data_IF_669671376384
#
_entry.id   IF_669671376384
#
_cell.length_a   1.000
_cell.length_b   1.000
_cell.length_c   1.000
_cell.angle_alpha   90.00
_cell.angle_beta   90.00
_cell.angle_gamma   90.00
#
_symmetry.space_group_name_H-M   'P 1'
#
loop_
_entity.id
_entity.type
_entity.pdbx_description
1 polymer ?
#
# COMPACT_ATOMS: atom_id res chain seq x y z
N UNK A 1 -19.78 -5.01 -5.90
CA UNK A 1 -19.98 -4.39 -4.54
C UNK A 1 -18.86 -4.45 -3.87
N UNK A 2 -18.46 -6.20 -3.42
CA UNK A 2 -17.62 -6.91 -2.22
C UNK A 2 -16.23 -5.67 -2.21
N UNK A 3 -15.42 -5.43 -3.75
CA UNK A 3 -14.02 -4.45 -3.73
C UNK A 3 -14.36 -3.44 -3.50
N UNK A 4 -15.35 -2.70 -3.66
CA UNK A 4 -15.68 -1.38 -3.20
C UNK A 4 -15.01 -1.08 -2.36
N UNK A 5 -15.91 -0.84 -1.35
CA UNK A 5 -15.21 -0.85 0.17
C UNK A 5 -14.07 -0.48 0.35
N UNK A 6 -13.29 -1.94 0.42
CA UNK A 6 -12.32 -2.02 0.84
C UNK A 6 -11.09 -1.54 0.05
N UNK A 7 -11.40 -1.13 -1.05
CA UNK A 7 -10.39 0.02 -2.08
C UNK A 7 -10.79 1.74 -1.74
N UNK A 8 -12.07 2.02 -1.73
CA UNK A 8 -12.20 3.50 -0.76
C UNK A 8 -11.52 3.20 0.29
N UNK A 9 -11.52 2.43 1.26
CA UNK A 9 -10.99 2.82 2.70
C UNK A 9 -9.42 2.69 2.47
N UNK A 10 -8.52 1.92 1.08
CA UNK A 10 -7.20 2.06 0.90
C UNK A 10 -6.47 3.28 0.29
N UNK A 11 -7.96 3.79 -0.19
CA UNK A 11 -7.50 4.89 -1.36
C UNK A 11 -7.24 6.12 0.07
N UNK A 12 -8.25 6.04 0.80
CA UNK A 12 -8.23 7.12 2.05
C UNK A 12 -7.11 7.19 2.81
N UNK A 13 -6.65 6.04 3.36
CA UNK A 13 -5.42 5.52 3.87
C UNK A 13 -4.30 6.00 3.19
N UNK A 14 -4.07 5.34 2.23
CA UNK A 14 -3.00 6.27 1.06
C UNK A 14 -3.23 7.62 1.24
N UNK A 15 -4.35 8.08 0.82
CA UNK A 15 -4.16 10.21 0.81
C UNK A 15 -3.45 10.28 1.96
N UNK A 16 -4.10 10.24 3.19
CA UNK A 16 -3.68 10.43 4.56
C UNK A 16 -2.35 10.09 4.83
N UNK A 17 -1.50 9.15 4.48
CA UNK A 17 -0.30 8.75 4.55
C UNK A 17 0.59 9.78 3.91
N UNK A 18 0.31 10.03 2.13
CA UNK A 18 1.02 10.87 1.24
C UNK A 18 0.57 12.02 1.87
N UNK A 19 -0.20 12.90 2.54
CA UNK A 19 -0.46 14.03 2.41
C UNK A 19 0.01 14.45 4.25
N UNK A 20 0.45 13.40 5.12
CA UNK A 20 2.06 13.45 6.21
C UNK A 20 2.96 13.45 5.42
N UNK A 21 3.45 12.72 4.75
CA UNK A 21 4.40 12.25 4.21
C UNK A 21 4.74 13.95 3.62
N UNK A 22 3.84 14.49 2.49
CA UNK A 22 4.16 15.95 1.98
C UNK A 22 4.88 17.03 2.66
N UNK A 23 4.54 16.98 4.60
CA UNK A 23 4.71 17.86 4.80
C UNK A 23 6.32 17.50 5.60
N UNK A 24 6.56 16.35 5.70
CA UNK A 24 7.99 15.39 6.05
C UNK A 24 8.87 16.19 5.58
N UNK A 25 10.31 16.44 6.24
CA UNK A 25 11.35 16.66 5.40
C UNK A 25 11.88 15.87 4.43
N UNK A 26 12.80 16.25 3.89
CA UNK A 26 13.49 15.74 2.35
C UNK A 26 14.37 14.30 2.91
N UNK A 27 14.84 13.96 4.18
CA UNK A 27 15.27 13.01 4.56
C UNK A 27 14.48 11.94 4.94
N UNK A 28 13.24 12.40 5.52
CA UNK A 28 11.99 11.04 6.14
C UNK A 28 11.27 10.65 4.72
N UNK A 29 11.27 12.05 3.67
CA UNK A 29 10.75 12.08 2.35
C UNK A 29 10.94 10.72 1.24
N UNK A 30 12.62 10.84 1.66
CA UNK A 30 13.04 9.59 1.09
C UNK A 30 13.74 8.39 1.62
N UNK A 31 13.26 8.35 2.94
CA UNK A 31 13.01 7.17 3.74
C UNK A 31 12.05 6.54 3.09
N UNK A 32 11.19 7.09 3.47
CA UNK A 32 9.53 6.53 2.85
C UNK A 32 8.86 6.91 1.38
N UNK A 33 9.95 6.72 0.42
CA UNK A 33 9.75 7.04 -0.77
C UNK A 33 9.32 5.47 -1.30
N UNK A 34 10.63 4.23 -1.17
CA UNK A 34 10.21 2.75 -1.37
C UNK A 34 8.62 2.57 -0.68
N UNK A 35 8.14 2.39 0.59
CA UNK A 35 7.13 2.15 1.20
C UNK A 35 5.93 2.70 0.51
N UNK A 36 5.87 4.07 0.11
CA UNK A 36 5.02 4.56 -0.86
C UNK A 36 4.47 4.00 -2.25
N UNK A 37 5.72 4.09 -2.59
CA UNK A 37 5.64 3.12 -4.01
C UNK A 37 5.36 1.87 -3.97
N UNK A 38 5.29 0.98 -2.98
CA UNK A 38 4.82 -0.16 -2.72
C UNK A 38 3.47 -0.37 -2.17
N UNK A 39 3.17 1.27 -1.33
CA UNK A 39 1.41 1.39 -1.15
C UNK A 39 0.74 1.71 -2.58
N UNK A 40 1.11 2.42 -3.30
CA UNK A 40 0.25 2.90 -4.47
C UNK A 40 0.32 1.54 -5.30
N UNK A 41 1.19 0.81 -5.46
CA UNK A 41 1.17 -0.53 -6.36
C UNK A 41 0.24 -1.75 -6.04
N UNK A 42 0.42 -1.80 -4.24
CA UNK A 42 -0.64 -2.78 -3.52
C UNK A 42 -1.81 -2.16 -4.16
N UNK A 43 -2.34 -0.85 -3.94
CA UNK A 43 -3.55 -0.84 -4.12
C UNK A 43 -3.84 -0.85 -5.34
N UNK A 44 -3.09 -0.62 -6.50
CA UNK A 44 -3.78 -0.06 -7.84
C UNK A 44 -3.38 -1.62 -8.27
N UNK A 45 -2.75 -2.68 -7.81
CA UNK A 45 -2.90 -4.45 -8.25
C UNK A 45 -4.63 -4.25 -7.74
N UNK A 46 -4.98 -4.05 -6.10
CA UNK A 46 -6.07 -4.61 -6.25
C UNK A 46 -7.16 -3.69 -6.23
N UNK A 47 -6.93 -2.89 -7.28
CA UNK A 47 -8.44 -2.17 -8.37
C UNK A 47 -8.14 -3.05 -9.72
N UNK A 48 -7.12 -3.57 -10.20
CA UNK A 48 -7.32 -4.62 -11.13
C UNK A 48 -7.75 -5.96 -10.97
N UNK A 49 -7.78 -6.12 -10.02
CA UNK A 49 -7.81 -7.67 -9.47
C UNK A 49 -9.93 -7.26 -9.12
N UNK A 50 -10.11 -6.44 -9.13
CA UNK A 50 -11.67 -6.37 -9.08
C UNK A 50 -12.32 -6.27 -9.93
N UNK A 51 -11.90 -5.34 -11.40
CA UNK A 51 -11.84 -4.85 -12.32
C UNK A 51 -12.08 -6.31 -13.25
N UNK A 52 -11.06 -7.09 -13.08
CA UNK A 52 -10.96 -8.44 -13.69
C UNK A 52 -11.88 -9.60 -13.17
N UNK A 53 -12.47 -9.18 -12.09
CA UNK A 53 -13.43 -9.96 -11.22
C UNK A 53 -14.71 -9.81 -11.87
N UNK A 54 -15.27 -8.38 -11.99
CA UNK A 54 -16.26 -7.74 -12.19
C UNK A 54 -16.52 -8.05 -13.46
N UNK A 55 -15.57 -8.26 -14.40
CA UNK A 55 -15.29 -8.55 -15.95
C UNK A 55 -15.59 -9.78 -16.07
N UNK A 56 -15.36 -10.83 -15.22
CA UNK A 56 -15.07 -12.42 -15.10
C UNK A 56 -16.60 -12.76 -15.94
N UNK A 57 -16.55 -14.10 -16.59
CA UNK A 57 -17.34 -14.83 -17.07
C UNK A 57 -17.88 -16.54 -16.83
N UNK A 58 -18.29 -17.02 -17.40
CA UNK A 58 -18.44 -18.70 -17.08
C UNK A 58 -16.80 -19.56 -17.31
N UNK A 59 -16.05 -18.76 -18.40
CA UNK A 59 -14.83 -19.11 -18.93
C UNK A 59 -13.57 -18.56 -17.83
N UNK A 60 -13.89 -17.92 -17.06
CA UNK A 60 -12.48 -17.30 -16.16
C UNK A 60 -13.16 -16.61 -15.06
N UNK A 61 -13.98 -17.58 -14.44
CA UNK A 61 -14.49 -17.90 -12.87
C UNK A 61 -13.58 -17.93 -12.10
N UNK A 62 -11.99 -18.30 -12.53
CA UNK A 62 -11.18 -18.30 -11.30
C UNK A 62 -10.54 -17.10 -10.81
N UNK A 63 -11.24 -15.75 -11.44
CA UNK A 63 -10.66 -14.24 -11.34
C UNK A 63 -11.30 -14.22 -10.01
N UNK A 64 -12.77 -14.32 -9.69
CA UNK A 64 -13.38 -13.84 -8.34
C UNK A 64 -12.29 -14.66 -7.37
N UNK A 65 -12.44 -15.79 -6.79
CA UNK A 65 -11.91 -16.32 -5.91
C UNK A 65 -10.12 -15.52 -5.69
N UNK A 66 -9.20 -15.72 -6.90
CA UNK A 66 -8.28 -14.89 -6.73
C UNK A 66 -8.18 -13.29 -5.86
N UNK A 67 -9.00 -12.60 -6.71
CA UNK A 67 -9.36 -11.32 -6.40
C UNK A 67 -9.41 -11.62 -5.01
N UNK A 68 -10.95 -12.24 -4.44
CA UNK A 68 -10.70 -12.66 -3.19
C UNK A 68 -9.43 -12.87 -2.22
N UNK A 69 -8.83 -13.27 -2.88
CA UNK A 69 -7.38 -13.79 -1.81
C UNK A 69 -6.75 -12.59 -1.71
N UNK A 70 -6.43 -11.95 -2.75
CA UNK A 70 -5.80 -10.83 -3.13
C UNK A 70 -6.03 -9.72 -2.25
N UNK A 71 -7.91 -9.34 -1.92
CA UNK A 71 -8.31 -8.37 -1.14
C UNK A 71 -7.85 -9.01 0.36
N UNK A 72 -7.99 -10.43 0.95
CA UNK A 72 -8.08 -10.41 2.18
C UNK A 72 -6.44 -11.29 2.13
N UNK A 73 -5.61 -11.33 1.77
CA UNK A 73 -4.55 -11.57 1.99
C UNK A 73 -3.48 -10.72 2.05
N UNK A 74 -3.40 -10.69 0.78
CA UNK A 74 -2.25 -9.12 0.30
C UNK A 74 -2.77 -8.09 0.76
N UNK A 75 -3.99 -6.76 0.14
CA UNK A 75 -4.42 -5.84 0.61
C UNK A 75 -4.20 -5.41 2.29
N UNK A 76 -4.18 -6.11 3.35
CA UNK A 76 -4.13 -5.80 4.67
C UNK A 76 -2.50 -5.50 4.60
N UNK A 77 -1.87 -5.97 3.87
CA UNK A 77 -0.02 -4.96 4.06
C UNK A 77 0.32 -3.92 3.57
N UNK A 78 -0.79 -3.06 3.20
CA UNK A 78 -1.33 -1.26 2.37
C UNK A 78 -1.42 -0.88 3.89
N UNK A 79 -1.81 -1.19 5.15
CA UNK A 79 -2.10 -0.63 6.36
C UNK A 79 -0.56 -0.80 7.32
N UNK A 80 0.10 -1.79 7.01
CA UNK A 80 1.51 -1.46 7.41
C UNK A 80 2.52 -0.27 6.69
N UNK A 81 2.26 -0.45 5.26
CA UNK A 81 2.64 0.39 4.13
C UNK A 81 2.40 1.82 4.77
N UNK A 82 1.25 2.35 4.90
CA UNK A 82 0.94 3.47 5.42
C UNK A 82 1.53 3.90 6.82
N UNK A 83 1.25 2.96 7.74
CA UNK A 83 2.47 3.55 8.88
C UNK A 83 3.65 3.32 8.77
N UNK A 84 4.53 2.89 7.90
CA UNK A 84 5.83 3.10 7.63
C UNK A 84 5.94 4.63 7.25
N UNK A 85 5.18 4.82 6.08
CA UNK A 85 5.48 6.44 5.56
C UNK A 85 4.87 7.49 6.55
N UNK A 86 3.59 6.96 7.15
CA UNK A 86 3.98 8.36 8.36
C UNK A 86 4.41 8.48 9.56
N UNK A 87 5.95 7.51 10.01
CA UNK A 87 6.93 7.42 10.42
C UNK A 87 8.31 7.80 9.92
N UNK A 88 8.12 7.86 8.72
CA UNK A 88 9.44 8.48 7.88
C UNK A 88 10.15 7.98 8.13
N UNK A 89 11.87 8.97 8.36
CA UNK A 89 13.06 7.80 8.80
C UNK A 89 13.76 7.69 10.06
N UNK A 90 12.55 8.09 10.71
CA UNK A 90 12.62 7.72 12.47
C UNK A 90 13.38 6.21 12.88
N UNK A 91 12.98 5.29 12.39
CA UNK A 91 13.51 4.33 12.57
C UNK A 91 14.89 4.23 12.60
N UNK A 92 15.49 4.96 11.46
CA UNK A 92 16.87 4.92 11.01
C UNK A 92 17.89 5.80 11.77
N UNK A 93 17.66 6.67 12.41
CA UNK A 93 18.28 7.91 13.40
C UNK A 93 18.30 7.33 14.24
N UNK A 94 17.74 5.67 14.81
CA UNK A 94 18.59 5.29 16.42
C UNK A 94 19.39 4.88 16.52
N UNK A 95 19.77 4.16 15.73
CA UNK A 95 21.22 3.72 15.45
C UNK A 95 22.08 4.14 14.44
N UNK A 96 23.43 4.72 15.35
CA UNK A 96 24.71 5.17 15.62
C UNK A 96 25.57 3.95 14.09
N UNK A 97 25.20 4.04 13.12
CA UNK A 97 26.32 3.18 11.98
C UNK A 97 27.45 3.73 12.31
N UNK A 98 28.27 2.87 13.36
CA UNK A 98 29.50 3.11 13.31
C UNK A 98 30.37 3.48 12.16
N UNK A 99 30.66 4.24 12.15
CA UNK A 99 31.77 4.44 11.27
C UNK A 99 33.24 3.09 11.14
N UNK A 100 32.83 2.28 10.06
CA UNK A 100 33.52 1.43 9.92
C UNK A 100 34.97 2.21 9.20
N UNK A 101 35.94 2.29 10.21
CA UNK A 101 37.16 2.88 9.94
C UNK A 101 38.17 1.92 8.88
#
# INVERSE_FOLDING_TARGET
>A
EEFVAPLHAGVTKLQDALAQLATMDLADRGAAAYPAMQAVGTLSIAWMWAEMAHASTNTNMAKIPTARFYFQQILPKLDYLCQIIGHGGQVIETHPIGHVA
#
